data_IF_642326814017
#
_entry.id   IF_642326814017
#
_cell.length_a   1.000
_cell.length_b   1.000
_cell.length_c   1.000
_cell.angle_alpha   90.00
_cell.angle_beta   90.00
_cell.angle_gamma   90.00
#
_symmetry.space_group_name_H-M   'P 1'
#
loop_
_entity.id
_entity.type
_entity.pdbx_description
1 polymer ?
#
# COMPACT_ATOMS: atom_id res chain seq x y z
N UNK A 1 -49.30 5.78 -41.96
CA UNK A 1 -48.41 4.85 -40.53
C UNK A 1 -46.98 5.64 -40.77
N UNK A 2 -46.51 5.95 -39.23
CA UNK A 2 -45.33 6.27 -39.26
C UNK A 2 -44.32 4.97 -39.62
N UNK A 3 -43.21 4.36 -40.36
CA UNK A 3 -42.56 3.50 -40.06
C UNK A 3 -42.42 3.31 -38.35
N UNK A 4 -42.37 2.03 -37.66
CA UNK A 4 -41.64 2.24 -36.28
C UNK A 4 -40.44 2.29 -36.74
N UNK A 5 -39.77 3.59 -36.20
CA UNK A 5 -38.13 2.96 -36.36
C UNK A 5 -37.86 1.81 -35.56
N UNK A 6 -36.68 1.25 -35.84
CA UNK A 6 -36.28 -0.03 -35.22
C UNK A 6 -35.14 0.17 -34.24
N UNK A 7 -35.62 0.55 -33.30
CA UNK A 7 -35.25 0.71 -31.98
C UNK A 7 -34.34 -0.45 -31.62
N UNK A 8 -33.01 -0.51 -32.23
CA UNK A 8 -32.33 -2.09 -31.18
C UNK A 8 -31.72 -1.89 -29.81
N UNK A 9 -31.96 -2.79 -28.93
CA UNK A 9 -31.09 -2.67 -27.53
C UNK A 9 -29.97 -3.87 -28.00
N UNK A 10 -29.17 -3.10 -27.52
CA UNK A 10 -27.54 -3.98 -27.16
C UNK A 10 -26.67 -3.69 -25.98
N UNK A 11 -26.07 -4.53 -25.93
CA UNK A 11 -25.15 -4.92 -24.49
C UNK A 11 -24.12 -4.44 -25.46
N UNK A 12 -23.48 -3.05 -24.88
CA UNK A 12 -21.98 -2.38 -25.57
C UNK A 12 -20.75 -1.75 -24.82
N UNK A 13 -19.63 -2.11 -24.67
CA UNK A 13 -18.82 -1.35 -24.33
C UNK A 13 -18.75 0.48 -24.73
N UNK A 14 -19.11 1.06 -23.72
CA UNK A 14 -19.26 2.48 -24.69
C UNK A 14 -18.17 3.26 -24.27
N UNK A 15 -17.48 4.04 -24.69
CA UNK A 15 -15.95 4.89 -24.49
C UNK A 15 -16.84 6.47 -24.24
N UNK A 16 -16.39 7.15 -23.47
CA UNK A 16 -16.48 8.75 -23.76
C UNK A 16 -15.28 9.28 -23.24
N UNK A 17 -14.67 10.35 -24.26
CA UNK A 17 -13.59 11.04 -23.80
C UNK A 17 -14.03 12.55 -23.93
N UNK A 18 -13.42 13.52 -23.04
CA UNK A 18 -13.63 14.58 -23.11
C UNK A 18 -12.55 15.61 -22.76
N UNK A 19 -11.91 17.15 -22.94
CA UNK A 19 -10.94 17.60 -23.26
C UNK A 19 -11.20 18.15 -21.53
N UNK A 20 -9.83 18.36 -20.56
CA UNK A 20 -9.87 19.12 -19.51
C UNK A 20 -9.65 20.43 -20.10
N UNK A 21 -10.60 21.45 -19.44
CA UNK A 21 -10.09 23.19 -19.49
C UNK A 21 -10.46 23.82 -20.90
N UNK A 22 -11.19 22.60 -21.65
CA UNK A 22 -11.49 23.80 -22.93
C UNK A 22 -11.86 25.11 -23.28
N UNK A 23 -12.50 25.35 -22.31
CA UNK A 23 -13.14 26.90 -22.42
C UNK A 23 -11.99 28.16 -22.26
N UNK A 24 -11.21 27.42 -21.22
CA UNK A 24 -10.12 28.80 -20.95
C UNK A 24 -9.00 28.23 -22.21
N UNK A 25 -8.76 27.45 -22.58
CA UNK A 25 -7.67 27.25 -23.98
C UNK A 25 -8.36 28.40 -25.19
N UNK A 26 -9.77 27.80 -25.66
CA UNK A 26 -10.46 28.86 -26.65
C UNK A 26 -10.03 30.62 -26.04
N UNK A 27 -10.14 30.84 -24.75
CA UNK A 27 -9.88 32.12 -24.47
C UNK A 27 -8.62 32.84 -24.89
N UNK A 28 -7.48 31.83 -24.97
CA UNK A 28 -6.09 32.01 -24.89
C UNK A 28 -5.90 32.50 -26.72
N UNK A 29 -5.67 30.81 -27.13
CA UNK A 29 -5.84 30.87 -28.73
C UNK A 29 -6.78 30.12 -29.13
N UNK A 30 -8.05 30.79 -29.96
CA UNK A 30 -8.98 29.94 -31.03
C UNK A 30 -8.62 29.09 -31.77
N UNK A 31 -7.94 29.76 -32.59
CA UNK A 31 -7.08 29.16 -33.78
C UNK A 31 -6.48 27.56 -33.45
N UNK A 32 -5.66 28.12 -32.72
CA UNK A 32 -4.54 27.11 -32.43
C UNK A 32 -5.50 25.93 -31.56
N UNK A 33 -6.45 26.25 -30.92
CA UNK A 33 -7.12 25.07 -29.94
C UNK A 33 -8.22 24.18 -31.05
N UNK A 34 -8.76 24.87 -32.12
CA UNK A 34 -9.73 23.76 -32.91
C UNK A 34 -8.85 23.26 -33.76
N UNK A 35 -7.62 23.83 -33.93
CA UNK A 35 -6.97 22.76 -34.51
C UNK A 35 -6.48 21.63 -34.05
N UNK A 36 -5.57 21.85 -32.86
CA UNK A 36 -5.43 20.77 -32.11
C UNK A 36 -6.61 19.68 -31.76
N UNK A 37 -7.76 20.22 -31.17
CA UNK A 37 -8.77 18.86 -30.93
C UNK A 37 -9.17 18.53 -32.34
N UNK A 38 -8.79 19.24 -33.59
CA UNK A 38 -9.58 18.32 -35.25
C UNK A 38 -8.36 17.07 -35.22
N UNK A 39 -7.10 17.38 -34.41
CA UNK A 39 -5.90 16.75 -35.10
C UNK A 39 -5.72 15.44 -33.69
N UNK A 40 -6.08 15.92 -33.13
CA UNK A 40 -6.84 14.89 -31.62
C UNK A 40 -7.94 13.93 -31.42
N UNK A 41 -9.06 14.56 -32.62
CA UNK A 41 -10.12 13.93 -32.56
C UNK A 41 -9.56 12.46 -33.71
N UNK A 42 -8.75 13.41 -34.71
CA UNK A 42 -9.09 12.38 -35.83
C UNK A 42 -7.60 10.96 -35.60
N UNK A 43 -6.52 10.94 -34.68
CA UNK A 43 -6.03 10.40 -34.02
C UNK A 43 -6.93 9.60 -33.11
N UNK A 44 -7.48 9.90 -32.21
CA UNK A 44 -9.00 8.90 -31.66
C UNK A 44 -9.81 8.22 -32.83
N UNK A 45 -10.52 8.87 -33.41
CA UNK A 45 -11.27 8.25 -34.52
C UNK A 45 -10.22 7.11 -35.47
N UNK A 46 -9.07 7.40 -35.57
CA UNK A 46 -8.17 6.12 -35.95
C UNK A 46 -7.78 5.07 -34.78
N UNK A 47 -7.43 5.52 -33.93
CA UNK A 47 -7.63 4.17 -32.66
C UNK A 47 -8.25 3.51 -32.87
N UNK A 48 -9.78 4.37 -32.44
CA UNK A 48 -10.98 3.53 -32.38
C UNK A 48 -11.91 2.57 -33.26
N UNK A 49 -11.48 2.57 -34.90
CA UNK A 49 -11.55 2.20 -35.78
C UNK A 49 -10.50 0.60 -35.90
N UNK A 50 -9.49 1.12 -35.58
CA UNK A 50 -8.17 0.20 -35.54
C UNK A 50 -8.69 -1.17 -34.23
N UNK A 51 -9.18 -0.61 -32.91
CA UNK A 51 -9.55 -1.72 -32.03
C UNK A 51 -11.49 -1.93 -32.30
N UNK A 52 -11.62 -1.89 -34.31
CA UNK A 52 -13.38 -2.34 -33.79
C UNK A 52 -14.02 -1.74 -33.42
N UNK A 53 -14.16 -0.78 -32.87
CA UNK A 53 -15.04 0.55 -31.96
C UNK A 53 -15.57 1.00 -33.93
N UNK A 54 -16.90 1.59 -33.37
CA UNK A 54 -17.79 3.01 -34.11
C UNK A 54 -17.72 4.46 -33.12
N UNK A 55 -16.97 5.38 -33.77
CA UNK A 55 -17.40 6.44 -33.69
C UNK A 55 -18.91 7.25 -33.25
N UNK A 56 -19.60 7.72 -32.80
CA UNK A 56 -21.10 8.06 -32.41
C UNK A 56 -20.93 9.45 -32.45
N UNK A 57 -21.15 9.74 -33.71
CA UNK A 57 -21.78 11.73 -33.53
C UNK A 57 -22.47 12.09 -31.97
N UNK A 58 -21.01 12.91 -31.66
CA UNK A 58 -21.35 13.96 -30.74
C UNK A 58 -21.52 15.16 -30.73
N UNK A 59 -22.27 15.88 -30.19
CA UNK A 59 -22.13 17.74 -30.46
C UNK A 59 -21.16 18.05 -29.43
N UNK A 60 -20.45 18.90 -29.62
CA UNK A 60 -19.06 19.51 -28.50
C UNK A 60 -17.62 18.88 -29.27
N UNK A 61 -17.17 19.14 -28.01
CA UNK A 61 -15.23 18.75 -28.09
C UNK A 61 -15.11 17.02 -27.26
N UNK A 62 -16.46 16.89 -27.12
CA UNK A 62 -16.42 15.31 -26.71
C UNK A 62 -16.42 14.35 -28.04
N UNK A 63 -15.88 13.08 -27.45
CA UNK A 63 -15.92 12.00 -28.56
C UNK A 63 -16.38 10.80 -27.64
N UNK A 64 -17.37 10.33 -27.95
CA UNK A 64 -18.23 9.26 -28.00
C UNK A 64 -18.38 7.52 -28.88
N UNK A 65 -17.66 6.57 -28.08
CA UNK A 65 -18.10 5.73 -28.85
C UNK A 65 -18.27 4.17 -28.71
N UNK A 66 -18.65 3.02 -29.30
CA UNK A 66 -19.39 2.17 -28.98
C UNK A 66 -18.54 0.95 -29.99
N UNK A 67 -17.91 -0.08 -28.45
CA UNK A 67 -17.53 -1.26 -28.72
C UNK A 67 -18.18 -2.36 -28.80
N UNK A 68 -18.19 -3.34 -29.60
CA UNK A 68 -18.82 -4.98 -28.97
C UNK A 68 -17.74 -5.84 -28.03
N UNK A 69 -16.69 -5.31 -27.69
CA UNK A 69 -15.68 -5.72 -26.68
C UNK A 69 -15.25 -4.85 -25.77
N UNK A 70 -15.46 -5.08 -24.17
CA UNK A 70 -14.83 -4.40 -23.54
C UNK A 70 -13.45 -4.53 -23.49
N UNK A 71 -12.80 -5.92 -23.91
CA UNK A 71 -11.30 -5.52 -24.34
C UNK A 71 -10.81 -4.48 -24.92
N UNK A 72 -11.52 -4.31 -26.40
CA UNK A 72 -11.42 -3.86 -27.23
C UNK A 72 -11.23 -2.22 -27.03
N UNK A 73 -12.27 -1.65 -26.41
CA UNK A 73 -12.30 -0.46 -25.51
C UNK A 73 -11.53 -0.04 -25.01
N UNK A 74 -11.18 -0.69 -24.08
CA UNK A 74 -10.08 -0.47 -23.04
C UNK A 74 -8.84 -0.30 -23.43
N UNK A 75 -8.16 -1.73 -24.09
CA UNK A 75 -6.95 -1.36 -24.77
C UNK A 75 -7.08 -0.16 -26.12
N UNK A 76 -8.21 -0.11 -26.46
CA UNK A 76 -8.15 1.71 -27.54
C UNK A 76 -8.09 2.87 -26.52
N UNK A 77 -8.59 2.65 -25.55
CA UNK A 77 -8.12 3.79 -24.55
C UNK A 77 -7.24 4.00 -24.35
N UNK A 78 -6.22 3.03 -24.18
CA UNK A 78 -4.75 2.82 -23.84
C UNK A 78 -4.21 3.93 -24.85
N UNK A 79 -4.19 2.95 -26.03
CA UNK A 79 -3.58 3.71 -26.61
C UNK A 79 -3.66 4.59 -27.50
N UNK A 80 -4.85 5.58 -27.10
CA UNK A 80 -5.56 7.21 -26.96
C UNK A 80 -4.84 8.28 -26.38
N UNK A 81 -4.60 7.12 -25.45
CA UNK A 81 -3.36 8.36 -23.70
C UNK A 81 -2.91 8.01 -24.87
N UNK A 82 -1.97 6.83 -24.93
CA UNK A 82 -0.59 7.01 -25.55
C UNK A 82 0.19 7.73 -26.96
N UNK A 83 -0.54 7.91 -28.13
CA UNK A 83 -0.76 8.61 -28.84
C UNK A 83 -1.13 10.34 -28.92
N UNK A 84 -1.92 10.76 -27.70
CA UNK A 84 -2.21 12.24 -27.12
C UNK A 84 -1.20 12.52 -26.08
N UNK A 85 -0.08 11.37 -25.44
CA UNK A 85 0.93 12.45 -24.63
C UNK A 85 2.16 12.32 -25.58
N UNK A 86 2.20 11.84 -26.52
CA UNK A 86 3.11 11.90 -27.83
C UNK A 86 2.85 13.44 -28.32
N UNK A 87 2.18 13.51 -28.84
CA UNK A 87 1.42 14.86 -29.20
C UNK A 87 2.00 15.74 -28.63
N UNK A 88 1.17 15.82 -26.99
CA UNK A 88 1.50 16.67 -25.88
C UNK A 88 2.65 17.19 -25.57
N UNK A 89 3.76 16.17 -25.33
CA UNK A 89 5.22 16.19 -25.54
C UNK A 89 5.67 17.13 -26.25
N UNK A 90 4.78 17.19 -27.08
CA UNK A 90 5.65 18.63 -28.24
C UNK A 90 5.71 19.54 -28.17
N UNK A 91 3.97 20.13 -27.25
CA UNK A 91 3.80 21.33 -26.76
C UNK A 91 4.24 21.68 -24.98
N UNK A 92 4.47 22.93 -24.98
CA UNK A 92 4.32 23.78 -23.91
C UNK A 92 3.15 23.60 -22.61
N UNK A 93 3.45 23.13 -21.45
CA UNK A 93 2.49 22.46 -20.72
C UNK A 93 0.97 23.53 -20.78
N UNK A 94 1.30 24.79 -20.71
CA UNK A 94 -0.04 25.63 -20.89
C UNK A 94 -0.84 25.16 -22.13
N UNK A 95 -0.41 24.90 -23.69
CA UNK A 95 -0.97 23.82 -24.36
C UNK A 95 -1.37 22.71 -24.58
N UNK A 96 -0.89 22.24 -23.79
CA UNK A 96 -1.59 20.60 -24.00
C UNK A 96 -3.12 20.61 -23.39
N UNK A 97 -3.42 19.44 -24.63
CA UNK A 97 -4.80 19.44 -24.00
C UNK A 97 -4.82 17.53 -23.73
N UNK A 98 -5.51 17.67 -22.50
CA UNK A 98 -5.65 16.24 -21.78
C UNK A 98 -6.70 16.13 -21.90
N UNK A 99 -6.99 14.66 -22.69
CA UNK A 99 -8.60 14.44 -22.50
C UNK A 99 -8.37 12.96 -21.18
N UNK A 100 -9.44 13.44 -20.67
CA UNK A 100 -10.41 11.90 -19.67
C UNK A 100 -10.99 11.37 -20.47
N UNK A 101 -10.85 9.69 -19.96
CA UNK A 101 -11.79 8.31 -20.61
C UNK A 101 -12.31 7.76 -19.76
N UNK A 102 -13.47 7.64 -20.24
CA UNK A 102 -14.39 6.69 -19.21
C UNK A 102 -14.72 5.60 -19.81
N UNK A 103 -14.72 4.33 -19.16
CA UNK A 103 -15.18 3.44 -20.21
C UNK A 103 -16.67 2.66 -19.44
N UNK A 104 -17.46 1.91 -20.02
CA UNK A 104 -18.65 1.65 -19.12
C UNK A 104 -19.30 0.61 -20.08
N UNK A 105 -19.62 -0.82 -19.75
CA UNK A 105 -20.75 -2.23 -20.56
C UNK A 105 -21.58 -1.38 -19.95
N UNK A 106 -22.92 -1.65 -20.73
CA UNK A 106 -24.50 -1.06 -20.38
C UNK A 106 -25.06 -1.31 -21.74
N UNK A 107 -26.30 -1.42 -21.35
CA UNK A 107 -27.60 -1.60 -22.34
C UNK A 107 -27.63 0.00 -22.92
N UNK A 108 -27.33 -0.06 -24.38
CA UNK A 108 -27.75 1.21 -25.55
C UNK A 108 -28.60 0.53 -26.32
N UNK A 109 -29.35 2.11 -26.50
CA UNK A 109 -30.28 1.89 -27.67
C UNK A 109 -29.93 2.85 -28.75
N UNK A 110 -30.13 2.11 -30.30
CA UNK A 110 -29.10 2.68 -31.13
C UNK A 110 -30.54 3.30 -32.28
N UNK A 111 -30.49 4.23 -32.69
CA UNK A 111 -30.86 5.23 -33.16
C UNK A 111 -30.26 5.67 -34.37
N UNK A 112 -30.53 4.91 -35.70
CA UNK A 112 -29.50 5.98 -36.72
C UNK A 112 -27.96 5.06 -36.42
N UNK A 113 -27.15 6.68 -36.00
CA UNK A 113 -25.77 7.11 -36.22
C UNK A 113 -25.50 7.47 -34.31
N UNK A 114 -26.74 7.37 -33.64
CA UNK A 114 -26.39 7.92 -32.72
C UNK A 114 -27.16 6.90 -31.35
N UNK A 115 -26.46 6.53 -30.20
CA UNK A 115 -26.81 6.01 -28.67
C UNK A 115 -27.06 6.49 -27.68
N UNK A 116 -28.50 6.23 -27.42
CA UNK A 116 -28.74 6.63 -25.87
C UNK A 116 -29.10 5.14 -24.75
N UNK A 117 -29.22 5.57 -23.56
CA UNK A 117 -29.42 5.09 -22.44
C UNK A 117 -28.44 5.56 -21.42
N UNK A 118 -28.56 4.62 -20.06
CA UNK A 118 -28.22 4.94 -18.89
C UNK A 118 -26.27 5.03 -19.40
N UNK A 119 -26.29 3.23 -19.94
CA UNK A 119 -24.88 3.48 -20.24
C UNK A 119 -23.89 4.11 -20.71
N UNK A 120 -24.56 5.17 -21.42
CA UNK A 120 -24.12 6.23 -22.02
C UNK A 120 -23.59 7.41 -20.65
N UNK A 121 -25.04 7.19 -19.86
CA UNK A 121 -24.60 8.82 -18.90
C UNK A 121 -23.45 7.94 -17.91
N UNK A 122 -23.16 6.77 -17.70
CA UNK A 122 -22.54 6.33 -16.57
C UNK A 122 -20.61 6.45 -17.20
N UNK A 123 -20.96 6.36 -18.65
CA UNK A 123 -19.88 6.34 -19.19
C UNK A 123 -19.14 7.89 -19.46
N UNK A 124 -19.80 8.65 -19.12
CA UNK A 124 -19.54 9.99 -19.82
C UNK A 124 -19.52 10.50 -18.02
N UNK A 125 -20.08 10.00 -17.36
CA UNK A 125 -19.82 10.31 -15.42
C UNK A 125 -18.78 9.84 -15.05
N UNK A 126 -17.95 9.04 -15.27
CA UNK A 126 -17.10 7.92 -15.39
C UNK A 126 -15.58 8.94 -15.74
N UNK A 127 -15.78 9.19 -17.10
CA UNK A 127 -14.84 9.91 -17.87
C UNK A 127 -14.54 11.37 -17.12
N UNK A 128 -15.64 12.00 -16.50
CA UNK A 128 -15.21 13.48 -15.73
C UNK A 128 -14.80 12.67 -14.08
N UNK A 129 -14.51 11.73 -13.87
CA UNK A 129 -14.17 11.08 -12.24
C UNK A 129 -12.58 10.80 -12.73
N UNK A 130 -12.15 10.75 -14.04
CA UNK A 130 -11.00 10.70 -14.75
C UNK A 130 -10.03 11.26 -14.15
N UNK A 131 -8.68 11.34 -14.03
CA UNK A 131 -7.31 12.38 -13.80
C UNK A 131 -7.35 12.67 -15.59
N UNK A 132 -6.73 13.76 -15.41
CA UNK A 132 -6.57 14.59 -17.00
C UNK A 132 -5.51 13.48 -17.61
N UNK A 133 -5.78 12.85 -18.58
CA UNK A 133 -4.85 12.21 -19.37
C UNK A 133 -5.08 10.71 -18.80
N UNK A 134 -6.37 10.33 -17.86
CA UNK A 134 -6.09 9.05 -17.28
C UNK A 134 -7.79 8.12 -17.73
N UNK A 135 -7.96 7.22 -17.50
CA UNK A 135 -9.03 6.33 -17.74
C UNK A 135 -9.46 5.59 -16.71
N UNK A 136 -10.88 6.10 -16.84
CA UNK A 136 -11.37 5.62 -15.44
C UNK A 136 -12.62 4.08 -16.01
N UNK A 137 -12.57 3.42 -15.44
CA UNK A 137 -13.58 2.16 -15.95
C UNK A 137 -15.21 1.69 -14.99
N UNK A 138 -15.82 1.28 -14.86
CA UNK A 138 -17.00 0.51 -14.63
C UNK A 138 -16.50 -0.67 -14.05
N UNK A 139 -17.41 -1.04 -12.81
CA UNK A 139 -17.12 -2.29 -12.57
C UNK A 139 -17.41 -3.29 -13.09
N UNK A 140 -18.53 -2.96 -14.07
CA UNK A 140 -18.74 -4.06 -15.20
C UNK A 140 -17.84 -4.20 -16.15
N UNK A 141 -17.04 -2.92 -16.84
CA UNK A 141 -16.08 -3.12 -17.48
C UNK A 141 -14.63 -4.15 -17.10
N UNK A 142 -14.32 -3.78 -15.55
CA UNK A 142 -13.19 -4.09 -15.00
C UNK A 142 -13.32 -5.63 -14.31
N UNK A 143 -14.51 -5.55 -14.30
CA UNK A 143 -14.94 -7.61 -14.20
C UNK A 143 -14.54 -9.02 -15.66
N UNK A 144 -14.81 -7.98 -16.84
CA UNK A 144 -14.62 -8.71 -18.06
C UNK A 144 -13.12 -8.78 -18.38
N UNK A 145 -12.15 -7.60 -18.13
CA UNK A 145 -10.90 -8.07 -18.12
C UNK A 145 -9.80 -7.99 -17.11
N UNK A 146 -10.45 -7.95 -16.20
CA UNK A 146 -9.24 -7.93 -15.25
C UNK A 146 -8.29 -9.58 -15.33
N UNK A 147 -9.02 -10.27 -15.69
CA UNK A 147 -7.89 -11.88 -16.11
C UNK A 147 -7.56 -11.78 -17.55
N UNK A 148 -7.51 -11.04 -18.13
CA UNK A 148 -7.39 -10.98 -19.82
C UNK A 148 -6.62 -9.37 -20.27
N UNK A 149 -6.23 -8.78 -20.07
CA UNK A 149 -5.61 -7.58 -19.70
C UNK A 149 -4.32 -7.60 -18.18
N UNK A 150 -3.21 -7.14 -19.17
CA UNK A 150 -2.37 -7.04 -17.95
C UNK A 150 -1.67 -5.97 -17.37
N UNK A 151 -3.10 -4.54 -17.35
CA UNK A 151 -2.60 -3.63 -15.98
C UNK A 151 -3.32 -3.32 -15.04
N UNK A 152 -2.44 -2.56 -14.36
CA UNK A 152 -3.05 -2.32 -12.99
C UNK A 152 -3.98 -1.66 -12.60
N UNK A 153 -5.07 -1.77 -11.39
CA UNK A 153 -6.28 -1.01 -11.84
C UNK A 153 -6.36 -0.80 -10.40
N UNK A 154 -6.56 0.79 -10.06
CA UNK A 154 -6.96 1.14 -8.82
C UNK A 154 -8.47 1.13 -8.31
N UNK A 155 -9.01 0.99 -6.87
CA UNK A 155 -10.30 0.64 -6.88
C UNK A 155 -10.42 2.70 -6.34
N UNK A 156 -11.63 3.23 -6.90
CA UNK A 156 -11.92 4.60 -6.23
C UNK A 156 -13.18 4.78 -5.92
N UNK A 157 -13.98 3.74 -5.27
CA UNK A 157 -15.28 3.50 -4.84
C UNK A 157 -16.19 3.50 -5.11
N UNK A 158 -17.34 4.38 -4.57
CA UNK A 158 -18.63 3.99 -5.10
C UNK A 158 -19.37 5.58 -5.64
N UNK A 159 -19.68 5.92 -6.60
CA UNK A 159 -19.90 7.52 -7.27
C UNK A 159 -21.50 7.44 -7.89
N UNK A 160 -22.26 7.93 -7.23
CA UNK A 160 -23.74 8.57 -7.57
C UNK A 160 -23.61 8.85 -8.47
N UNK A 161 -24.17 8.59 -9.38
CA UNK A 161 -24.59 9.38 -11.36
C UNK A 161 -26.11 9.32 -11.43
N UNK A 162 -26.45 10.29 -11.78
CA UNK A 162 -27.48 11.19 -11.90
C UNK A 162 -28.55 10.44 -13.02
N UNK A 163 -29.67 10.06 -12.16
CA UNK A 163 -30.47 9.07 -12.66
C UNK A 163 -30.71 7.27 -12.62
N UNK A 164 -29.63 7.13 -11.75
CA UNK A 164 -29.40 6.04 -11.70
C UNK A 164 -29.80 5.46 -10.24
N UNK A 165 -30.39 4.76 -9.51
CA UNK A 165 -30.61 3.92 -7.98
C UNK A 165 -29.60 3.68 -7.61
N UNK A 166 -28.38 2.83 -8.35
CA UNK A 166 -27.49 2.48 -7.65
C UNK A 166 -26.32 2.95 -7.80
N UNK A 167 -25.24 3.32 -6.64
CA UNK A 167 -24.16 4.29 -7.32
C UNK A 167 -23.07 3.51 -8.22
N UNK A 168 -22.08 3.57 -8.82
CA UNK A 168 -21.53 3.00 -9.72
C UNK A 168 -19.96 2.99 -9.12
N UNK A 169 -19.52 1.57 -9.22
CA UNK A 169 -18.77 1.52 -8.83
C UNK A 169 -17.42 1.39 -9.79
N UNK A 170 -16.06 2.60 -9.74
CA UNK A 170 -15.59 3.09 -10.77
C UNK A 170 -13.61 2.56 -10.23
N UNK A 171 -12.74 1.96 -11.22
CA UNK A 171 -11.96 1.96 -10.99
C UNK A 171 -10.98 2.50 -11.70
N UNK A 172 -9.50 2.98 -11.72
CA UNK A 172 -8.82 3.99 -12.51
C UNK A 172 -7.88 2.78 -13.26
N UNK A 173 -7.52 3.00 -14.36
CA UNK A 173 -6.60 2.03 -15.10
C UNK A 173 -4.90 2.30 -15.16
N UNK A 174 -4.02 1.53 -14.65
CA UNK A 174 -3.02 2.03 -14.71
C UNK A 174 -2.29 1.66 -15.77
N UNK A 175 -1.95 2.95 -16.93
CA UNK A 175 -1.02 2.34 -18.24
C UNK A 175 0.07 1.81 -17.78
N UNK A 176 1.02 1.53 -18.85
CA UNK A 176 2.72 1.34 -18.74
C UNK A 176 3.25 2.79 -18.70
N UNK A 177 2.84 3.88 -18.68
CA UNK A 177 3.32 5.28 -18.73
C UNK A 177 2.87 5.34 -16.44
N UNK A 178 2.20 4.80 -16.29
CA UNK A 178 2.26 4.15 -14.64
C UNK A 178 2.96 3.05 -14.13
N UNK A 179 4.31 2.52 -14.76
CA UNK A 179 5.58 2.22 -14.23
C UNK A 179 5.87 3.15 -14.73
N UNK A 180 6.81 3.87 -13.28
CA UNK A 180 7.54 4.85 -13.31
C UNK A 180 8.16 5.34 -14.47
N UNK A 181 7.69 5.76 -15.73
CA UNK A 181 8.48 7.25 -16.44
C UNK A 181 9.21 7.97 -15.50
N UNK A 182 10.52 8.08 -14.96
CA UNK A 182 11.09 9.17 -14.19
C UNK A 182 10.33 10.28 -14.06
N UNK A 183 9.21 10.85 -13.57
CA UNK A 183 8.63 12.12 -13.40
C UNK A 183 9.82 12.87 -12.45
N UNK A 184 9.82 13.85 -13.16
CA UNK A 184 10.72 15.13 -13.04
C UNK A 184 9.83 15.62 -12.19
N UNK A 185 10.53 15.77 -10.78
CA UNK A 185 10.05 17.06 -9.99
C UNK A 185 8.70 16.96 -9.34
N UNK A 186 7.90 15.96 -9.01
CA UNK A 186 6.92 16.19 -7.49
C UNK A 186 7.73 15.20 -6.78
N UNK A 187 8.41 15.95 -6.10
CA UNK A 187 9.09 15.51 -4.54
C UNK A 187 7.50 15.22 -3.80
N UNK A 188 7.30 13.86 -3.63
CA UNK A 188 6.26 13.27 -2.32
C UNK A 188 7.02 13.92 -1.19
N UNK A 189 6.27 15.11 -0.64
CA UNK A 189 6.28 15.69 0.68
C UNK A 189 6.59 14.61 1.62
N UNK A 190 7.66 14.64 2.17
CA UNK A 190 7.99 13.89 3.33
C UNK A 190 7.45 14.33 4.28
N UNK A 191 6.50 12.80 4.62
CA UNK A 191 5.38 12.60 5.61
C UNK A 191 6.09 13.64 6.62
N UNK A 192 5.65 14.52 7.64
CA UNK A 192 5.57 15.56 8.68
C UNK A 192 6.09 14.11 9.70
N UNK A 193 6.22 13.21 9.66
CA UNK A 193 6.14 12.17 10.44
C UNK A 193 7.79 11.36 10.08
N UNK A 194 8.56 11.09 10.70
CA UNK A 194 10.07 10.54 9.85
C UNK A 194 9.44 8.95 9.05
N UNK A 195 9.89 8.06 8.35
CA UNK A 195 9.59 7.14 7.53
C UNK A 195 10.68 6.12 7.11
N UNK A 196 10.07 5.38 6.64
CA UNK A 196 10.90 3.90 6.61
C UNK A 196 10.71 2.95 5.49
N UNK A 197 11.35 2.87 4.67
CA UNK A 197 10.91 1.46 3.64
C UNK A 197 12.64 0.20 4.38
N UNK A 198 11.77 -0.77 4.83
CA UNK A 198 12.41 -2.11 4.50
C UNK A 198 12.77 -2.43 2.97
N UNK A 199 13.99 -2.91 2.47
CA UNK A 199 13.99 -3.37 1.11
C UNK A 199 14.43 -5.19 1.44
N UNK A 200 13.29 -5.94 0.61
CA UNK A 200 14.15 -7.20 1.01
C UNK A 200 15.81 -7.39 1.09
N UNK A 201 15.84 -8.20 1.89
CA UNK A 201 17.21 -8.52 2.19
C UNK A 201 17.52 -9.16 1.30
N UNK A 202 18.95 -8.77 0.58
CA UNK A 202 19.87 -9.80 -0.61
C UNK A 202 20.53 -11.37 0.16
N UNK A 203 19.83 -12.33 -0.55
CA UNK A 203 20.20 -13.75 -0.16
C UNK A 203 21.83 -13.88 -0.80
N UNK A 204 22.63 -13.76 -0.33
CA UNK A 204 24.21 -14.14 -1.10
C UNK A 204 25.17 -15.29 -0.12
N UNK A 205 24.21 -16.21 0.07
CA UNK A 205 24.31 -17.37 0.31
C UNK A 205 24.73 -18.29 -0.75
N UNK A 206 24.22 -18.29 -2.15
CA UNK A 206 24.62 -18.99 -2.97
C UNK A 206 23.42 -19.77 -3.53
N UNK A 207 22.52 -20.15 -2.30
CA UNK A 207 21.39 -20.97 -2.61
C UNK A 207 20.09 -20.57 -2.39
N UNK A 208 19.47 -20.48 -3.88
CA UNK A 208 18.42 -19.95 -3.83
C UNK A 208 17.06 -20.75 -2.57
N UNK A 209 17.11 -21.79 -2.56
CA UNK A 209 16.16 -22.55 -1.44
C UNK A 209 16.08 -21.85 -0.12
N UNK A 210 17.24 -20.57 0.00
CA UNK A 210 17.33 -19.94 1.15
C UNK A 210 16.81 -18.79 1.51
N UNK A 211 16.22 -18.48 0.16
CA UNK A 211 15.35 -16.88 -0.18
C UNK A 211 14.36 -16.56 1.13
N UNK A 212 13.56 -17.89 1.34
CA UNK A 212 12.58 -17.30 2.45
C UNK A 212 13.17 -16.89 3.71
N UNK A 213 14.49 -17.11 3.76
CA UNK A 213 14.71 -17.05 5.45
C UNK A 213 15.54 -15.76 4.99
N UNK A 214 15.97 -15.07 4.15
CA UNK A 214 16.08 -13.32 3.78
C UNK A 214 14.95 -12.97 4.27
N UNK A 215 13.53 -13.28 3.15
CA UNK A 215 12.60 -12.32 2.96
C UNK A 215 11.71 -12.48 4.83
N UNK A 216 11.86 -13.93 5.33
CA UNK A 216 11.58 -13.90 6.39
C UNK A 216 12.13 -12.58 7.38
N UNK A 217 12.96 -12.78 7.63
CA UNK A 217 13.93 -11.89 8.54
C UNK A 217 13.29 -10.24 7.88
N UNK A 218 13.76 -9.73 6.78
CA UNK A 218 12.91 -8.56 6.66
C UNK A 218 11.31 -8.04 6.70
N UNK A 219 10.77 -9.13 6.23
CA UNK A 219 9.00 -9.30 7.18
C UNK A 219 9.16 -9.17 8.69
N UNK A 220 9.85 -9.60 9.52
CA UNK A 220 10.06 -9.61 10.69
C UNK A 220 10.22 -8.02 11.19
N UNK A 221 11.45 -7.45 10.56
CA UNK A 221 11.98 -6.13 10.93
C UNK A 221 10.77 -5.33 10.93
N UNK A 222 9.93 -5.46 9.65
CA UNK A 222 9.25 -4.90 9.18
C UNK A 222 8.06 -4.17 10.45
N UNK A 223 7.59 -5.51 10.37
CA UNK A 223 6.86 -5.98 11.91
C UNK A 223 7.05 -5.20 13.16
N UNK A 224 8.33 -5.20 13.25
CA UNK A 224 8.54 -4.82 14.82
C UNK A 224 9.21 -3.24 14.97
N UNK A 225 9.06 -2.38 13.57
CA UNK A 225 9.21 -0.77 13.32
C UNK A 225 7.32 -0.67 13.23
N UNK A 226 6.37 -1.15 12.54
CA UNK A 226 5.10 -1.06 12.49
C UNK A 226 4.91 -0.75 14.52
N UNK A 227 5.54 -1.61 15.35
CA UNK A 227 4.94 -0.64 16.62
C UNK A 227 5.40 0.41 17.30
N UNK A 228 6.19 0.95 15.78
CA UNK A 228 6.64 2.19 16.52
C UNK A 228 4.98 3.21 16.16
N UNK A 229 4.84 4.28 17.06
CA UNK A 229 3.66 5.28 16.46
C UNK A 229 3.70 6.02 16.14
N UNK A 230 5.44 6.61 16.17
CA UNK A 230 5.77 7.66 15.46
C UNK A 230 6.86 7.52 14.26
N UNK A 231 6.71 6.27 13.89
CA UNK A 231 7.40 6.02 12.54
C UNK A 231 6.44 5.43 11.30
N UNK A 232 6.67 6.26 10.08
CA UNK A 232 5.61 5.55 9.25
C UNK A 232 6.94 4.79 8.33
N UNK A 233 5.70 3.44 8.68
CA UNK A 233 6.36 2.36 7.63
C UNK A 233 6.12 1.68 6.87
N UNK A 234 6.92 1.51 5.17
CA UNK A 234 6.43 1.02 4.30
C UNK A 234 5.53 -0.62 4.35
N UNK A 235 4.54 -0.59 3.43
CA UNK A 235 4.35 -2.31 4.06
C UNK A 235 4.92 -2.98 2.79
N UNK A 236 4.72 -4.10 3.29
CA UNK A 236 5.70 -5.56 2.89
C UNK A 236 5.84 -5.27 1.24
N UNK A 237 4.13 -5.28 0.68
CA UNK A 237 4.08 -5.54 -0.77
C UNK A 237 4.69 -4.74 -1.81
N UNK A 238 4.86 -3.34 -1.12
CA UNK A 238 5.29 -2.45 -1.83
C UNK A 238 6.78 -2.06 -1.72
N UNK A 239 7.22 -2.48 -0.66
CA UNK A 239 9.44 -2.80 -0.66
C UNK A 239 9.23 -3.75 -1.74
N UNK A 240 8.53 -4.92 -1.04
CA UNK A 240 9.40 -6.09 -2.07
C UNK A 240 8.95 -6.14 -3.60
N UNK A 241 8.11 -5.47 -4.36
CA UNK A 241 8.35 -4.79 -5.55
C UNK A 241 9.81 -4.21 -6.04
N UNK A 242 10.50 -3.95 -5.34
CA UNK A 242 12.13 -3.87 -5.77
C UNK A 242 12.84 -5.22 -5.77
N UNK A 243 12.78 -6.55 -5.34
CA UNK A 243 13.15 -7.21 -4.81
C UNK A 243 13.33 -7.93 -6.27
N UNK A 244 15.03 -7.74 -6.16
CA UNK A 244 16.53 -8.65 -7.16
C UNK A 244 15.68 -7.47 -8.78
N UNK A 245 15.89 -6.13 -8.47
CA UNK A 245 15.87 -4.86 -9.24
C UNK A 245 17.01 -4.32 -9.17
N UNK A 246 17.83 -3.60 -9.69
CA UNK A 246 18.50 -2.84 -10.19
C UNK A 246 18.29 -1.24 -10.02
N UNK A 247 17.85 -0.66 -8.99
CA UNK A 247 17.07 0.59 -8.67
C UNK A 247 17.68 1.60 -7.39
N UNK A 248 18.80 2.52 -7.85
CA UNK A 248 19.30 3.33 -6.98
C UNK A 248 18.29 4.13 -4.89
N UNK A 249 18.94 3.66 -4.53
CA UNK A 249 18.44 3.99 -2.91
C UNK A 249 17.45 5.39 -3.08
N UNK A 250 17.86 6.58 -3.89
CA UNK A 250 17.22 7.70 -3.69
C UNK A 250 16.21 7.22 -4.72
N UNK A 251 15.96 7.24 -5.70
CA UNK A 251 14.94 6.81 -6.71
C UNK A 251 13.84 5.66 -5.82
N UNK A 252 14.52 4.82 -5.38
CA UNK A 252 13.01 3.33 -4.26
C UNK A 252 12.30 4.77 -3.43
N UNK A 253 13.44 5.37 -2.48
CA UNK A 253 12.59 6.45 -1.60
C UNK A 253 11.85 7.28 -1.89
N UNK A 254 12.20 8.04 -3.54
CA UNK A 254 11.41 8.41 -3.91
C UNK A 254 10.09 8.63 -4.18
N UNK A 255 9.97 6.84 -4.45
CA UNK A 255 9.13 6.75 -5.43
C UNK A 255 7.98 6.04 -3.96
N UNK A 256 8.64 5.77 -3.08
CA UNK A 256 8.13 5.33 -1.93
C UNK A 256 7.38 6.27 -1.18
N UNK A 257 8.32 7.12 -1.10
CA UNK A 257 7.68 8.75 -0.33
C UNK A 257 8.30 8.47 1.64
N UNK A 258 9.40 7.82 1.35
CA UNK A 258 10.57 7.77 2.56
C UNK A 258 11.60 8.76 2.91
N UNK A 259 11.95 8.16 4.00
CA UNK A 259 13.28 9.42 4.02
C UNK A 259 14.28 8.69 3.89
N UNK A 260 14.21 7.34 5.02
CA UNK A 260 14.97 6.62 5.20
C UNK A 260 14.42 5.32 4.94
N UNK A 261 15.78 4.29 4.21
CA UNK A 261 15.58 3.19 3.82
C UNK A 261 16.69 1.81 4.73
N UNK A 262 16.03 1.37 4.43
CA UNK A 262 16.93 -0.22 5.30
C UNK A 262 16.98 -1.23 4.49
N UNK A 263 18.18 -1.49 4.16
CA UNK A 263 18.80 -2.47 3.22
C UNK A 263 19.74 -3.29 3.75
N UNK A 264 19.64 -4.67 3.74
CA UNK A 264 20.55 -5.53 4.00
C UNK A 264 20.89 -7.07 3.14
N UNK A 265 21.26 -7.99 3.60
CA UNK A 265 22.13 -9.21 2.82
C UNK A 265 22.24 -10.00 4.27
N UNK A 266 21.83 -11.43 3.76
CA UNK A 266 21.65 -12.55 4.97
C UNK A 266 22.51 -13.48 4.08
N UNK A 267 23.24 -14.15 4.68
CA UNK A 267 24.14 -15.52 4.47
C UNK A 267 24.77 -16.53 5.24
N UNK A 268 23.73 -17.30 5.16
CA UNK A 268 23.63 -18.79 5.92
C UNK A 268 24.27 -19.72 5.45
N UNK A 269 24.79 -20.25 6.78
CA UNK A 269 25.79 -21.24 6.52
C UNK A 269 25.69 -22.23 7.77
N UNK A 270 24.83 -23.57 7.14
CA UNK A 270 24.39 -24.38 8.27
C UNK A 270 23.56 -24.26 9.22
N UNK A 271 23.89 -23.48 10.36
CA UNK A 271 23.36 -23.17 11.80
C UNK A 271 23.74 -21.66 12.14
N UNK A 272 25.12 -21.31 11.04
CA UNK A 272 25.24 -19.89 11.48
C UNK A 272 25.01 -19.19 10.19
N UNK A 273 24.69 -17.91 10.69
CA UNK A 273 23.72 -16.90 10.03
C UNK A 273 24.77 -15.54 10.36
N UNK A 274 25.07 -14.77 9.04
CA UNK A 274 26.05 -13.69 9.01
C UNK A 274 24.74 -12.60 8.23
N UNK A 275 24.48 -11.51 9.01
CA UNK A 275 24.09 -10.57 8.36
C UNK A 275 23.94 -9.22 8.33
N UNK A 276 24.33 -8.22 7.72
CA UNK A 276 24.81 -7.03 7.23
C UNK A 276 23.01 -6.17 7.15
N UNK A 277 23.35 -5.40 7.84
CA UNK A 277 22.46 -4.29 8.07
C UNK A 277 22.87 -2.49 7.82
N UNK A 278 22.19 -1.85 6.99
CA UNK A 278 22.12 -0.96 6.72
C UNK A 278 21.09 0.33 6.67
N UNK A 279 21.26 1.56 7.06
CA UNK A 279 20.03 2.65 7.49
C UNK A 279 20.93 3.64 6.43
N UNK A 280 19.53 4.25 5.54
CA UNK A 280 20.35 5.26 4.60
C UNK A 280 19.35 6.70 4.52
N UNK A 281 19.78 7.46 5.04
CA UNK A 281 18.97 8.97 4.71
C UNK A 281 18.77 9.07 3.03
N UNK A 282 18.01 8.58 2.23
CA UNK A 282 17.74 8.84 1.30
C UNK A 282 17.77 10.47 0.73
N UNK A 283 17.48 11.70 1.53
CA UNK A 283 17.70 12.66 1.00
C UNK A 283 18.82 13.00 1.10
N UNK A 284 19.57 12.67 1.54
CA UNK A 284 21.08 13.16 1.71
C UNK A 284 21.97 12.20 1.40
N UNK A 285 21.50 10.91 0.96
CA UNK A 285 22.77 9.77 0.52
C UNK A 285 23.91 8.91 1.45
N UNK A 286 23.58 9.71 2.54
CA UNK A 286 24.08 9.30 3.93
C UNK A 286 23.68 8.19 4.33
N UNK A 287 24.63 7.20 4.76
CA UNK A 287 24.97 6.39 5.49
C UNK A 287 24.71 6.19 6.98
N UNK A 288 23.67 6.38 7.54
CA UNK A 288 23.91 6.72 9.17
C UNK A 288 24.26 5.60 9.48
N UNK A 289 24.06 4.42 9.29
CA UNK A 289 24.11 3.29 10.45
C UNK A 289 24.93 1.92 9.66
N UNK A 290 25.16 1.35 9.58
CA UNK A 290 25.35 0.10 8.81
C UNK A 290 26.41 -1.47 10.08
N UNK A 291 26.04 -2.33 10.68
CA UNK A 291 26.35 -3.38 11.09
C UNK A 291 26.41 -4.87 10.50
N UNK A 292 27.29 -5.29 10.90
CA UNK A 292 27.57 -6.92 10.46
C UNK A 292 26.74 -7.88 11.86
N UNK A 293 26.69 -8.79 11.73
CA UNK A 293 25.99 -9.78 12.69
C UNK A 293 26.54 -11.12 12.70
N UNK A 294 27.24 -11.93 13.26
CA UNK A 294 27.56 -13.46 13.08
C UNK A 294 26.72 -13.91 14.44
N UNK A 295 25.84 -14.85 14.04
CA UNK A 295 24.69 -15.21 14.87
C UNK A 295 24.46 -16.66 14.30
N UNK A 296 24.34 -17.45 15.40
CA UNK A 296 23.24 -18.88 15.82
C UNK A 296 22.00 -18.88 15.19
N UNK A 297 21.18 -19.77 14.24
CA UNK A 297 20.25 -19.46 13.80
C UNK A 297 18.95 -19.39 14.95
N UNK A 298 19.18 -19.88 16.25
CA UNK A 298 18.30 -19.69 17.42
C UNK A 298 18.45 -18.73 17.64
N UNK A 299 18.96 -18.03 17.64
CA UNK A 299 18.91 -16.37 17.87
C UNK A 299 18.41 -15.31 17.03
N UNK A 300 18.28 -15.77 16.05
CA UNK A 300 17.73 -14.98 14.87
C UNK A 300 16.53 -13.89 15.62
N UNK A 301 15.21 -14.08 16.04
CA UNK A 301 14.74 -13.81 16.56
C UNK A 301 15.06 -12.64 17.68
N UNK A 302 16.30 -12.83 18.71
CA UNK A 302 16.36 -12.09 19.23
C UNK A 302 17.31 -10.72 18.54
N UNK A 303 17.27 -11.19 17.70
CA UNK A 303 18.64 -10.12 16.47
C UNK A 303 17.41 -9.11 15.87
N UNK A 304 16.06 -9.38 15.37
CA UNK A 304 14.91 -8.44 15.20
C UNK A 304 15.04 -7.28 16.34
N UNK A 305 14.80 -7.52 17.64
CA UNK A 305 14.87 -6.89 18.51
C UNK A 305 15.99 -5.58 18.38
N UNK A 306 17.00 -6.04 18.58
CA UNK A 306 18.46 -5.16 18.61
C UNK A 306 18.45 -4.44 17.02
N UNK A 307 18.08 -5.13 16.01
CA UNK A 307 18.32 -4.33 14.92
C UNK A 307 17.21 -3.05 15.38
N UNK A 308 15.97 -3.20 15.09
CA UNK A 308 14.93 -2.26 15.41
C UNK A 308 15.45 -1.16 16.51
N UNK A 309 15.95 -1.54 17.68
CA UNK A 309 16.41 -0.50 18.28
C UNK A 309 17.80 0.31 18.05
N UNK A 310 18.28 -0.14 17.45
CA UNK A 310 19.49 0.61 16.84
C UNK A 310 19.07 0.97 15.55
N UNK A 311 17.91 1.18 14.82
CA UNK A 311 17.15 2.02 13.60
C UNK A 311 16.49 2.90 14.49
N UNK A 312 15.49 2.98 15.45
CA UNK A 312 15.06 3.92 16.15
C UNK A 312 16.03 5.20 16.56
N UNK A 313 17.60 4.52 17.15
CA UNK A 313 18.59 5.03 17.75
C UNK A 313 18.97 6.08 16.43
N UNK A 314 19.38 5.39 15.83
CA UNK A 314 20.17 6.15 14.43
C UNK A 314 19.38 7.04 13.71
N UNK A 315 18.32 6.74 13.77
CA UNK A 315 17.45 7.85 13.37
C UNK A 315 16.26 8.93 14.25
N UNK A 316 17.50 9.09 15.40
CA UNK A 316 17.20 10.10 16.55
C UNK A 316 15.32 10.47 17.04
N UNK A 317 14.96 8.96 16.77
CA UNK A 317 13.58 8.99 17.11
C UNK A 317 13.25 9.24 18.43
N UNK A 318 12.56 10.07 19.10
CA UNK A 318 12.11 10.01 20.35
C UNK A 318 10.64 9.08 20.57
N UNK A 319 11.15 7.71 21.16
CA UNK A 319 9.99 7.13 21.65
C UNK A 319 9.04 7.69 22.80
N UNK A 320 7.85 8.00 22.49
CA UNK A 320 7.40 7.87 24.18
C UNK A 320 7.05 7.13 24.92
N UNK A 321 7.24 7.42 26.18
CA UNK A 321 7.04 6.68 27.25
C UNK A 321 6.52 5.02 26.71
N UNK A 322 5.29 5.12 26.32
CA UNK A 322 4.34 4.19 25.98
C UNK A 322 4.44 3.22 24.75
N UNK A 323 5.28 3.80 24.03
CA UNK A 323 6.71 3.63 23.04
C UNK A 323 7.54 2.27 23.25
N UNK A 324 8.56 2.85 23.98
CA UNK A 324 9.89 2.39 24.54
C UNK A 324 9.36 1.28 25.71
N UNK A 325 8.17 1.64 26.28
CA UNK A 325 7.26 0.48 26.83
C UNK A 325 6.74 -0.53 25.91
N UNK A 326 6.21 -0.03 25.05
CA UNK A 326 5.92 -1.03 23.77
C UNK A 326 6.92 -2.02 23.25
N UNK A 327 8.18 -1.06 22.92
CA UNK A 327 8.71 -1.97 22.28
C UNK A 327 9.96 -2.75 23.28
N UNK A 328 9.86 -2.18 24.54
CA UNK A 328 10.30 -2.82 25.86
C UNK A 328 9.44 -2.57 27.29
N UNK A 329 8.20 -3.62 27.05
CA UNK A 329 7.41 -3.02 28.33
C UNK A 329 7.44 -3.04 29.39
N UNK A 330 8.44 -2.39 30.24
CA UNK A 330 9.04 -2.98 31.45
C UNK A 330 9.93 -4.47 31.29
N UNK A 331 10.77 -3.98 30.18
CA UNK A 331 12.31 -5.02 29.51
C UNK A 331 13.35 -5.22 30.47
N UNK A 332 13.92 -5.86 30.75
CA UNK A 332 15.42 -6.31 31.11
C UNK A 332 16.59 -6.15 30.13
N UNK A 333 17.50 -6.38 29.96
CA UNK A 333 18.55 -5.96 29.47
C UNK A 333 19.76 -7.39 29.99
N UNK A 334 19.13 -7.93 30.84
CA UNK A 334 20.00 -8.92 31.71
C UNK A 334 19.06 -10.50 30.94
N UNK A 335 19.58 -11.33 29.95
CA UNK A 335 18.89 -12.30 28.98
C UNK A 335 18.21 -13.30 29.87
N UNK A 336 18.94 -13.66 30.90
CA UNK A 336 18.79 -14.64 32.23
C UNK A 336 17.38 -14.16 32.72
N UNK A 337 17.17 -12.63 32.92
CA UNK A 337 15.84 -12.55 33.62
C UNK A 337 14.63 -12.64 32.77
N UNK A 338 14.78 -12.11 31.16
CA UNK A 338 14.49 -12.25 29.99
C UNK A 338 13.76 -13.72 30.17
N UNK A 339 14.58 -14.89 29.91
CA UNK A 339 14.46 -16.43 30.04
C UNK A 339 13.13 -17.09 30.74
N UNK A 340 14.06 -16.23 32.09
CA UNK A 340 12.92 -16.70 33.18
C UNK A 340 11.18 -16.17 33.38
N UNK A 341 11.36 -14.64 32.84
CA UNK A 341 10.11 -14.43 32.74
C UNK A 341 9.47 -14.53 31.49
N UNK A 342 9.65 -15.09 30.39
CA UNK A 342 9.11 -15.83 29.62
C UNK A 342 8.80 -17.00 29.36
N UNK A 343 9.34 -17.80 30.31
CA UNK A 343 8.89 -18.97 30.84
C UNK A 343 7.86 -19.01 31.75
N UNK A 344 7.73 -18.36 32.64
CA UNK A 344 7.18 -17.62 34.25
C UNK A 344 5.81 -17.52 33.30
N UNK A 345 5.31 -16.46 32.38
CA UNK A 345 4.28 -16.52 31.16
C UNK A 345 3.70 -17.31 30.84
N UNK A 346 4.47 -18.40 29.73
CA UNK A 346 4.22 -19.87 29.34
C UNK A 346 3.14 -20.52 30.58
N UNK A 347 4.09 -21.01 31.65
CA UNK A 347 2.88 -21.51 32.68
C UNK A 347 1.55 -20.37 33.15
N UNK A 348 1.78 -19.12 33.15
CA UNK A 348 0.80 -18.74 33.54
C UNK A 348 -0.51 -18.11 32.34
N UNK A 349 -0.08 -18.26 31.36
CA UNK A 349 -0.91 -18.45 30.26
C UNK A 349 -2.03 -19.85 29.65
N UNK A 350 -1.35 -20.97 30.74
CA UNK A 350 -2.22 -22.21 30.34
C UNK A 350 -3.62 -22.12 31.29
N UNK A 351 -4.01 -21.19 32.25
CA UNK A 351 -5.25 -20.79 32.97
C UNK A 351 -5.65 -21.77 33.72
N UNK A 352 -4.44 -22.28 34.90
CA UNK A 352 -5.11 -23.70 35.57
C UNK A 352 -4.05 -23.30 36.39
N UNK A 353 -4.68 -23.79 37.88
CA UNK A 353 -4.13 -23.41 39.11
C UNK A 353 -3.06 -24.39 39.45
N UNK A 354 -2.41 -25.53 39.04
CA UNK A 354 -1.45 -26.24 38.88
C UNK A 354 -0.22 -25.24 38.35
N UNK A 355 -0.10 -24.79 37.34
CA UNK A 355 0.35 -24.20 36.67
C UNK A 355 0.98 -22.75 37.19
N UNK A 356 -0.12 -22.06 37.34
CA UNK A 356 -0.12 -20.82 38.19
C UNK A 356 0.89 -20.65 39.03
N UNK A 357 1.04 -21.45 39.79
CA UNK A 357 2.20 -21.55 41.01
C UNK A 357 3.56 -21.76 40.54
N UNK A 358 3.65 -22.37 39.67
CA UNK A 358 5.26 -22.52 38.80
C UNK A 358 5.74 -21.30 38.00
N UNK A 359 4.48 -20.26 37.52
CA UNK A 359 4.67 -19.39 36.61
C UNK A 359 4.96 -18.57 37.46
N UNK A 360 4.70 -18.28 38.96
CA UNK A 360 4.64 -17.12 39.58
C UNK A 360 6.30 -17.36 40.06
N UNK A 361 6.56 -18.50 40.39
CA UNK A 361 7.91 -18.66 40.95
C UNK A 361 9.55 -18.70 39.81
N UNK A 362 9.08 -18.51 38.94
CA UNK A 362 9.78 -17.77 37.56
C UNK A 362 9.65 -16.81 37.25
N UNK A 363 9.03 -15.66 37.83
CA UNK A 363 8.72 -14.59 37.62
C UNK A 363 9.61 -14.17 38.97
N UNK A 364 9.42 -14.76 40.07
CA UNK A 364 10.06 -14.54 41.40
C UNK A 364 11.47 -14.37 40.95
N UNK A 365 12.03 -15.50 40.34
CA UNK A 365 13.41 -15.91 39.67
C UNK A 365 13.97 -14.59 39.11
N UNK A 366 13.29 -13.94 37.91
CA UNK A 366 13.41 -13.11 36.71
C UNK A 366 13.73 -11.70 37.69
N UNK A 367 12.74 -10.91 38.63
CA UNK A 367 12.49 -10.16 39.63
C UNK A 367 14.20 -9.91 40.26
N UNK A 368 14.53 -11.34 40.80
CA UNK A 368 15.74 -11.47 41.64
C UNK A 368 16.83 -11.26 40.72
N UNK A 369 16.62 -11.60 39.39
CA UNK A 369 18.01 -10.98 38.40
C UNK A 369 18.35 -9.64 37.85
N UNK A 370 17.19 -9.18 37.79
CA UNK A 370 16.81 -7.82 37.45
C UNK A 370 15.62 -7.21 37.99
N UNK A 371 16.03 -6.14 39.22
CA UNK A 371 14.90 -5.66 40.00
C UNK A 371 13.98 -4.62 39.32
N UNK A 372 14.62 -4.46 38.22
CA UNK A 372 14.22 -3.12 37.56
C UNK A 372 13.12 -3.31 36.21
N UNK A 373 13.51 -4.94 36.06
CA UNK A 373 12.17 -5.69 35.12
C UNK A 373 11.06 -5.51 35.70
N UNK A 374 10.58 -4.80 34.77
CA UNK A 374 8.77 -3.95 35.03
C UNK A 374 7.87 -5.20 34.89
N UNK A 375 8.08 -5.99 33.84
CA UNK A 375 7.62 -7.05 33.61
C UNK A 375 7.15 -8.66 33.95
N UNK A 376 8.10 -9.36 35.20
CA UNK A 376 7.72 -9.87 35.80
C UNK A 376 6.83 -9.54 37.07
N UNK A 377 6.75 -8.08 37.63
CA UNK A 377 5.82 -7.69 38.51
C UNK A 377 4.17 -7.26 38.05
N UNK A 378 4.24 -7.04 36.97
CA UNK A 378 3.03 -7.00 36.09
C UNK A 378 2.05 -8.57 35.80
N UNK A 379 3.04 -9.41 35.54
CA UNK A 379 2.03 -10.85 35.52
C UNK A 379 2.28 -11.19 36.75
N UNK A 380 2.86 -10.73 37.75
CA UNK A 380 2.71 -11.10 39.38
C UNK A 380 1.31 -11.07 39.45
N UNK A 381 1.21 -9.76 39.33
CA UNK A 381 -0.25 -9.15 39.17
C UNK A 381 -1.49 -9.68 39.06
N UNK A 382 -1.55 -10.31 37.23
CA UNK A 382 -2.22 -10.70 36.86
C UNK A 382 -2.38 -12.51 37.33
N UNK A 383 -1.36 -12.67 37.38
CA UNK A 383 -1.67 -14.24 37.91
C UNK A 383 -2.10 -13.69 39.40
N UNK A 384 -2.37 -13.04 40.04
CA UNK A 384 -3.33 -13.22 41.69
C UNK A 384 -4.58 -12.84 41.03
N UNK A 385 -5.26 -11.74 40.05
CA UNK A 385 -6.39 -11.25 39.51
C UNK A 385 -6.75 -12.60 39.04
N UNK A 386 -6.04 -13.75 38.31
CA UNK A 386 -6.84 -14.86 38.20
C UNK A 386 -7.03 -15.55 39.15
N UNK A 387 -6.44 -15.78 40.39
CA UNK A 387 -7.15 -16.44 41.51
C UNK A 387 -8.09 -15.86 42.02
N UNK A 388 -8.32 -14.71 41.71
CA UNK A 388 -9.43 -14.23 42.18
C UNK A 388 -10.97 -13.75 40.84
N UNK A 389 -10.41 -14.17 39.70
CA UNK A 389 -11.43 -14.66 38.63
C UNK A 389 -12.01 -15.67 38.57
N UNK A 390 -11.01 -16.92 38.78
CA UNK A 390 -11.42 -18.01 38.92
C UNK A 390 -12.12 -18.85 39.81
N UNK A 391 -11.54 -17.92 41.14
CA UNK A 391 -12.20 -18.75 42.10
C UNK A 391 -11.30 -19.27 42.64
N UNK A 392 -9.80 -19.69 42.68
CA UNK A 392 -8.53 -20.52 43.14
C UNK A 392 -8.16 -20.08 44.18
N UNK A 393 -8.55 -18.16 44.17
CA UNK A 393 -8.37 -18.29 45.78
C UNK A 393 -8.85 -19.13 46.90
N UNK A 394 -8.52 -19.24 48.45
CA UNK A 394 -9.05 -19.28 48.85
C UNK A 394 -8.98 -18.33 50.27
N UNK A 395 -8.77 -16.86 49.76
CA UNK A 395 -8.90 -15.37 50.72
C UNK A 395 -8.58 -14.51 49.43
N UNK A 396 -9.85 -14.08 49.01
CA UNK A 396 -10.00 -13.37 47.99
C UNK A 396 -9.08 -11.49 48.45
N UNK A 397 -9.37 -11.12 49.15
CA UNK A 397 -8.95 -9.74 49.86
C UNK A 397 -7.05 -10.01 50.23
N UNK A 398 -6.54 -11.21 50.55
CA UNK A 398 -5.21 -11.20 50.09
C UNK A 398 -4.44 -11.45 48.74
N UNK A 399 -5.54 -12.08 47.81
CA UNK A 399 -5.39 -12.01 46.41
C UNK A 399 -5.08 -10.40 45.72
N UNK A 400 -6.28 -9.69 46.19
CA UNK A 400 -6.17 -8.42 45.71
C UNK A 400 -5.23 -7.27 46.03
N UNK A 401 -4.73 -7.47 47.31
CA UNK A 401 -3.74 -6.72 47.91
C UNK A 401 -2.28 -7.10 47.41
N UNK A 402 -2.00 -8.38 47.06
CA UNK A 402 -0.60 -9.11 46.67
C UNK A 402 -0.83 -8.23 45.08
N UNK A 403 -1.88 -8.51 43.93
CA UNK A 403 -2.15 -7.81 42.72
C UNK A 403 -1.73 -6.30 42.91
N UNK A 404 -2.18 -5.39 43.84
CA UNK A 404 -2.09 -4.28 44.06
C UNK A 404 -0.63 -3.60 44.06
N UNK A 405 -0.06 -4.82 45.25
CA UNK A 405 1.67 -4.57 45.23
C UNK A 405 2.61 -4.55 44.45
N UNK A 406 2.38 -5.84 43.54
CA UNK A 406 2.91 -6.03 42.58
C UNK A 406 2.80 -5.11 41.38
N UNK A 407 1.65 -4.23 41.19
CA UNK A 407 1.22 -3.19 40.37
C UNK A 407 1.94 -1.89 40.56
N UNK A 408 2.41 -1.50 42.06
CA UNK A 408 2.77 -0.28 42.22
C UNK A 408 4.50 -0.63 42.34
N UNK A 409 4.60 -1.75 42.64
CA UNK A 409 6.51 -2.42 42.89
C UNK A 409 6.76 -2.21 40.75
N UNK A 410 5.93 -2.42 39.93
CA UNK A 410 5.74 -2.23 38.50
C UNK A 410 5.82 -0.41 37.88
N UNK A 411 5.23 0.43 39.15
CA UNK A 411 5.84 1.83 38.43
C UNK A 411 6.58 2.28 38.87
N UNK A 412 7.66 1.86 39.94
CA UNK A 412 8.37 2.77 40.76
C UNK A 412 9.92 1.96 39.69
#
# INVERSE_FOLDING_TARGET
MPTEQNVTRKLRAILSADVKGYSILMADDEVFTIKMIKEYRSIMSHCIEQYNGRVVDSPGDNVLSEFASTVDAVQCAVEIQRQLKKENDRLVEDKRLEFRIGVNIGDIVQDEDRIYGDGVNIASRIEGLADPAGICISRGAYDQIKKKLGFGFEYMGEHPVKNISEPVRVYKVLMDSDAPEALVDEVLDLPDKPSIAVLPFDNISGDPSQEYFSDGLTEQIINGLCKVSNLFVIARNSSFAYKGKQVGIKQIARELGVKYVLEGSVQKAGDRVRITVQLIDATTDYHMWSENYDRDLSDIFALQDEITMKLISAMELNLTVGEQARLWEGGTTNIKAYDKCMRGLEYINRYNEKDLAQGRQLLIEAIDIDEKYAMPYVWMALSHIFDLIYGWSTDALNSFDLANKAVTKAIE
#
